data_IF_674324941904
#
_entry.id   IF_674324941904
#
_cell.length_a   1.000
_cell.length_b   1.000
_cell.length_c   1.000
_cell.angle_alpha   90.00
_cell.angle_beta   90.00
_cell.angle_gamma   90.00
#
_symmetry.space_group_name_H-M   'P 1'
#
loop_
_entity.id
_entity.type
_entity.pdbx_description
1 polymer ?
#
# COMPACT_ATOMS: atom_id res chain seq x y z
N UNK A 1 -25.43 75.93 -27.02
CA UNK A 1 -24.18 76.11 -26.48
C UNK A 1 -23.78 76.04 -25.11
N UNK A 2 -22.40 75.28 -24.75
CA UNK A 2 -21.73 74.53 -23.33
C UNK A 2 -22.58 73.25 -23.35
N UNK A 3 -21.70 72.71 -22.59
CA UNK A 3 -19.99 72.61 -22.07
C UNK A 3 -19.52 71.15 -21.99
N UNK A 4 -18.88 70.75 -22.26
CA UNK A 4 -17.84 69.50 -21.15
C UNK A 4 -17.70 68.34 -21.32
N UNK A 5 -17.41 67.70 -21.58
CA UNK A 5 -16.91 66.32 -21.07
C UNK A 5 -16.01 66.02 -20.18
N UNK A 6 -16.53 65.13 -19.11
CA UNK A 6 -15.37 64.69 -18.75
C UNK A 6 -15.69 63.10 -18.52
N UNK A 7 -14.48 62.21 -18.70
CA UNK A 7 -13.95 61.29 -18.78
C UNK A 7 -14.39 60.43 -17.12
N UNK A 8 -14.72 59.06 -17.32
CA UNK A 8 -14.06 58.09 -16.03
C UNK A 8 -14.31 56.93 -16.98
N UNK A 9 -13.08 56.04 -16.98
CA UNK A 9 -13.08 54.59 -17.42
C UNK A 9 -13.08 53.76 -16.16
N UNK A 10 -14.20 53.33 -15.12
CA UNK A 10 -13.11 52.25 -14.21
C UNK A 10 -13.37 51.01 -14.35
N UNK A 11 -12.49 50.23 -14.90
CA UNK A 11 -11.99 49.11 -14.78
C UNK A 11 -11.94 48.48 -13.52
N UNK A 12 -12.77 47.59 -12.83
CA UNK A 12 -13.16 47.02 -11.93
C UNK A 12 -12.31 45.44 -12.18
N UNK A 13 -10.77 46.01 -11.34
CA UNK A 13 -9.72 44.30 -11.68
C UNK A 13 -9.80 44.28 -10.33
N UNK A 14 -10.89 42.78 -10.20
CA UNK A 14 -11.16 42.07 -8.94
C UNK A 14 -10.40 40.65 -9.20
N UNK A 15 -9.10 40.91 -8.05
CA UNK A 15 -8.23 39.74 -8.35
C UNK A 15 -8.22 39.17 -6.60
N UNK A 16 -9.06 38.55 -6.42
CA UNK A 16 -9.35 37.67 -5.07
C UNK A 16 -8.05 36.76 -5.57
N UNK A 17 -7.26 37.11 -4.65
CA UNK A 17 -5.89 36.32 -3.97
C UNK A 17 -6.01 35.96 -2.50
N UNK A 18 -6.99 34.46 -2.81
CA UNK A 18 -7.22 33.61 -1.13
C UNK A 18 -5.72 33.02 -1.23
N UNK A 19 -4.66 33.38 -0.80
CA UNK A 19 -3.95 32.36 -0.03
C UNK A 19 -3.85 31.38 0.98
N UNK A 20 -4.55 30.40 0.43
CA UNK A 20 -4.51 29.19 1.31
C UNK A 20 -3.03 28.48 1.62
N UNK A 21 -2.80 29.11 2.70
CA UNK A 21 -1.90 28.46 3.81
C UNK A 21 -2.36 27.11 4.03
N UNK A 22 -1.77 26.12 3.22
CA UNK A 22 -1.45 24.58 3.87
C UNK A 22 -0.47 24.28 4.49
N UNK A 23 -1.31 24.49 5.81
CA UNK A 23 -0.61 24.39 7.22
C UNK A 23 0.41 23.03 6.77
N UNK A 24 1.33 22.93 6.39
CA UNK A 24 1.87 21.27 6.44
C UNK A 24 2.23 21.00 7.69
N UNK A 25 1.19 20.17 8.56
CA UNK A 25 1.12 19.77 9.77
C UNK A 25 2.49 18.36 9.37
N UNK A 26 3.75 18.99 9.84
CA UNK A 26 5.08 17.97 10.48
C UNK A 26 4.11 16.41 10.89
N UNK A 27 4.54 15.31 10.54
CA UNK A 27 4.43 13.97 11.32
C UNK A 27 4.01 14.56 13.03
N UNK A 28 2.81 14.11 13.32
CA UNK A 28 2.39 14.14 14.44
C UNK A 28 3.20 12.59 14.54
N UNK A 29 3.90 12.79 16.10
CA UNK A 29 4.43 11.88 17.02
C UNK A 29 2.63 11.49 18.01
N UNK A 30 2.38 10.36 17.08
CA UNK A 30 0.98 9.87 17.86
C UNK A 30 1.31 8.92 19.22
N UNK A 31 1.25 9.50 20.01
CA UNK A 31 1.70 9.13 21.78
C UNK A 31 0.36 7.94 21.78
N UNK A 32 0.41 6.99 22.32
CA UNK A 32 0.10 6.01 23.07
C UNK A 32 -1.47 6.09 23.37
N UNK A 33 -2.26 5.64 22.79
CA UNK A 33 -3.60 5.64 23.43
C UNK A 33 -4.66 4.39 22.51
N UNK A 34 -4.96 3.13 23.38
CA UNK A 34 -5.69 2.59 22.69
C UNK A 34 -6.86 3.17 22.57
N UNK A 35 -8.04 2.64 21.14
CA UNK A 35 -9.16 2.44 21.16
C UNK A 35 -9.47 2.14 19.96
N UNK A 36 -10.04 1.33 19.59
CA UNK A 36 -11.22 0.99 19.13
C UNK A 36 -10.93 1.63 17.31
N UNK A 37 -10.99 0.44 16.47
CA UNK A 37 -10.92 0.14 14.92
C UNK A 37 -12.07 0.27 14.91
N UNK A 38 -12.59 1.40 14.23
CA UNK A 38 -14.31 1.50 13.48
C UNK A 38 -13.91 1.63 11.84
N UNK A 39 -14.01 1.00 11.41
CA UNK A 39 -15.67 0.57 10.53
C UNK A 39 -14.96 -0.72 9.23
N UNK A 40 -16.36 -1.44 9.26
CA UNK A 40 -16.01 -2.69 8.58
C UNK A 40 -16.73 -2.52 7.35
N UNK A 41 -15.91 -2.93 5.89
CA UNK A 41 -16.58 -3.01 4.63
C UNK A 41 -16.08 -4.50 4.17
N UNK A 42 -17.08 -5.28 4.26
CA UNK A 42 -16.53 -7.01 3.55
C UNK A 42 -15.31 -7.31 3.53
N UNK A 43 -15.43 -8.19 5.18
CA UNK A 43 -14.85 -9.36 4.89
C UNK A 43 -16.00 -10.94 5.14
N UNK A 44 -16.23 -11.57 4.11
CA UNK A 44 -17.03 -12.74 4.86
C UNK A 44 -16.13 -13.85 5.50
N UNK A 45 -16.83 -14.38 6.67
CA UNK A 45 -16.27 -15.31 7.74
C UNK A 45 -14.74 -15.30 7.99
N UNK A 46 -14.75 -15.15 9.49
CA UNK A 46 -13.88 -16.35 10.11
C UNK A 46 -12.97 -15.72 11.20
N UNK A 47 -11.74 -14.88 10.27
CA UNK A 47 -11.03 -14.42 11.55
C UNK A 47 -10.85 -12.73 11.78
N UNK A 48 -10.91 -12.87 13.55
CA UNK A 48 -10.72 -11.71 14.24
C UNK A 48 -9.12 -11.22 14.05
N UNK A 49 -9.01 -10.03 13.17
CA UNK A 49 -8.11 -9.41 13.47
C UNK A 49 -7.51 -8.87 14.56
N UNK A 50 -6.56 -9.40 15.56
CA UNK A 50 -5.79 -9.00 16.62
C UNK A 50 -4.93 -7.72 16.66
N UNK A 51 -4.80 -7.43 15.14
CA UNK A 51 -3.83 -6.44 15.07
C UNK A 51 -2.17 -7.05 15.39
N UNK A 52 -2.46 -7.85 16.01
CA UNK A 52 -1.24 -8.94 16.27
C UNK A 52 -0.20 -9.17 14.97
N UNK A 53 0.92 -8.95 14.73
CA UNK A 53 1.56 -8.46 13.78
C UNK A 53 2.45 -9.99 14.32
N UNK A 54 2.33 -10.84 13.36
CA UNK A 54 3.28 -12.44 13.73
C UNK A 54 4.54 -11.83 13.40
N UNK A 55 5.36 -12.01 15.13
CA UNK A 55 6.73 -11.52 14.81
C UNK A 55 7.45 -13.25 14.42
N UNK A 56 8.26 -12.61 13.16
CA UNK A 56 8.74 -13.97 12.73
C UNK A 56 10.20 -14.04 13.40
N UNK A 57 10.23 -15.35 13.82
CA UNK A 57 11.31 -15.54 14.43
C UNK A 57 12.25 -16.12 13.54
N UNK A 58 14.15 -15.25 14.10
CA UNK A 58 14.81 -15.11 13.46
C UNK A 58 15.56 -16.03 12.69
N UNK A 59 15.41 -17.60 12.52
CA UNK A 59 15.71 -18.71 11.74
C UNK A 59 14.73 -18.52 10.48
N UNK A 60 13.96 -17.76 10.13
CA UNK A 60 13.05 -18.32 9.18
C UNK A 60 14.19 -17.43 8.15
N UNK A 61 15.41 -16.85 8.05
CA UNK A 61 16.51 -17.10 6.85
C UNK A 61 16.21 -16.35 5.83
N UNK A 62 15.54 -15.23 5.92
CA UNK A 62 15.49 -14.31 4.42
C UNK A 62 17.54 -13.74 4.73
N UNK A 63 18.11 -14.88 3.80
CA UNK A 63 19.85 -14.23 3.49
C UNK A 63 19.91 -14.59 2.12
N UNK A 64 20.60 -13.81 2.17
CA UNK A 64 21.38 -14.04 0.30
C UNK A 64 20.14 -14.67 -0.93
N UNK A 65 19.00 -13.79 -1.16
CA UNK A 65 18.47 -14.10 -2.41
C UNK A 65 17.62 -15.49 -1.82
N UNK A 66 17.70 -15.66 -0.71
CA UNK A 66 16.49 -16.93 -0.04
C UNK A 66 15.85 -17.07 1.31
N UNK A 67 14.52 -17.62 1.09
CA UNK A 67 13.65 -17.88 1.59
C UNK A 67 13.40 -19.08 2.69
N UNK A 68 13.86 -19.57 4.13
CA UNK A 68 14.16 -20.60 4.11
C UNK A 68 15.13 -21.51 3.21
N UNK A 69 14.57 -22.95 2.60
CA UNK A 69 15.13 -23.31 1.39
C UNK A 69 14.99 -22.88 0.33
N UNK A 70 13.81 -22.23 0.38
CA UNK A 70 13.42 -21.48 -1.00
C UNK A 70 14.25 -20.42 -1.79
N UNK A 71 14.36 -19.99 -2.93
CA UNK A 71 15.38 -19.19 -3.36
C UNK A 71 14.32 -18.22 -4.47
N UNK A 72 14.22 -16.64 -3.51
CA UNK A 72 13.48 -15.73 -4.07
C UNK A 72 13.79 -15.29 -5.23
N UNK A 73 12.82 -15.32 -6.03
CA UNK A 73 12.68 -14.83 -7.75
C UNK A 73 12.14 -13.32 -7.62
N UNK A 74 12.62 -12.23 -7.29
CA UNK A 74 11.76 -10.92 -7.47
C UNK A 74 11.41 -10.18 -9.27
N UNK A 75 10.80 -10.10 -9.46
CA UNK A 75 10.48 -8.96 -10.95
C UNK A 75 9.86 -10.06 -12.03
N UNK A 76 9.78 -11.43 -11.51
CA UNK A 76 9.15 -12.31 -12.43
C UNK A 76 7.51 -12.08 -12.31
N UNK A 77 6.79 -11.32 -11.44
CA UNK A 77 5.47 -11.29 -11.50
C UNK A 77 5.35 -9.77 -11.12
N UNK A 78 4.51 -9.08 -11.86
CA UNK A 78 4.48 -7.73 -11.61
C UNK A 78 3.43 -7.01 -10.09
N UNK A 79 4.23 -6.18 -9.60
CA UNK A 79 3.60 -5.65 -8.08
C UNK A 79 2.65 -5.42 -8.58
N UNK A 80 1.64 -5.62 -7.46
CA UNK A 80 0.59 -4.86 -6.95
C UNK A 80 0.27 -3.30 -6.14
N UNK A 81 -0.30 -2.36 -7.49
CA UNK A 81 -0.41 -0.93 -6.15
C UNK A 81 -1.55 -0.88 -5.67
N UNK A 82 -1.42 0.20 -4.74
CA UNK A 82 -2.73 0.63 -3.77
C UNK A 82 -2.99 1.93 -3.92
N UNK A 83 -3.97 2.55 -3.37
CA UNK A 83 -4.41 3.47 -3.18
C UNK A 83 -3.92 4.23 -2.01
N UNK A 84 -3.81 5.70 -1.71
CA UNK A 84 -3.83 5.77 -0.41
C UNK A 84 -4.26 5.51 0.71
N UNK A 85 -3.68 4.96 1.84
CA UNK A 85 -4.01 4.47 3.31
C UNK A 85 -4.91 3.49 2.91
N UNK A 86 -5.29 2.58 1.72
CA UNK A 86 -5.67 1.60 1.60
C UNK A 86 -4.98 0.25 1.22
N UNK A 87 -5.85 -0.76 1.79
CA UNK A 87 -5.16 -2.45 1.53
C UNK A 87 -6.17 -3.06 0.62
N UNK A 88 -7.36 -1.93 -0.10
CA UNK A 88 -8.44 -2.50 -1.12
C UNK A 88 -7.65 -3.18 -2.49
N UNK A 89 -7.70 -4.24 -3.31
CA UNK A 89 -7.28 -4.45 -4.84
C UNK A 89 -7.83 -3.59 -5.41
N UNK A 90 -7.45 -3.04 -6.21
CA UNK A 90 -8.16 -1.63 -7.17
C UNK A 90 -8.56 -3.09 -8.41
N UNK A 91 -9.95 -2.66 -9.28
CA UNK A 91 -9.87 -3.32 -10.24
C UNK A 91 -8.72 -4.16 -11.54
N UNK A 92 -8.18 -2.65 -11.84
CA UNK A 92 -6.95 -2.64 -12.44
C UNK A 92 -6.05 -4.23 -12.64
N UNK A 93 -6.10 -4.30 -11.28
CA UNK A 93 -4.71 -4.61 -10.37
C UNK A 93 -5.09 -6.42 -10.25
N UNK A 94 -6.52 -6.64 -10.43
CA UNK A 94 -7.11 -8.03 -10.16
C UNK A 94 -6.26 -9.00 -11.08
N UNK A 95 -5.98 -8.99 -12.46
CA UNK A 95 -5.53 -9.54 -13.47
C UNK A 95 -4.11 -9.84 -13.31
N UNK A 96 -3.02 -9.26 -12.86
CA UNK A 96 -1.89 -9.23 -12.12
C UNK A 96 -1.99 -10.60 -10.64
N UNK A 97 -2.92 -10.05 -9.94
CA UNK A 97 -3.04 -11.16 -9.46
C UNK A 97 -3.64 -13.15 -9.70
N UNK A 98 -4.62 -12.56 -10.70
CA UNK A 98 -5.05 -13.67 -11.69
C UNK A 98 -3.80 -14.40 -12.08
N UNK A 99 -2.83 -13.28 -12.83
CA UNK A 99 -1.28 -14.46 -13.34
C UNK A 99 -0.51 -15.09 -12.41
N UNK A 100 -0.47 -15.00 -11.12
CA UNK A 100 0.01 -15.30 -10.02
C UNK A 100 -0.62 -16.56 -9.54
N UNK A 101 -1.70 -16.66 -9.89
CA UNK A 101 -2.41 -18.04 -9.72
C UNK A 101 -2.25 -18.93 -10.54
N UNK A 102 -2.87 -18.18 -11.86
CA UNK A 102 -1.96 -19.93 -12.92
C UNK A 102 -0.90 -19.88 -12.73
N UNK A 103 0.31 -19.05 -12.30
CA UNK A 103 1.53 -19.46 -12.45
C UNK A 103 1.67 -20.33 -11.13
N UNK A 104 1.32 -20.27 -10.10
CA UNK A 104 1.22 -21.37 -9.12
C UNK A 104 0.81 -22.53 -9.28
N UNK A 105 -0.76 -22.70 -10.11
CA UNK A 105 -1.19 -24.06 -10.52
C UNK A 105 -0.24 -24.41 -11.66
N UNK A 106 0.64 -24.23 -12.51
CA UNK A 106 1.67 -24.99 -13.66
C UNK A 106 2.39 -24.87 -12.84
N UNK A 107 3.18 -24.50 -12.02
CA UNK A 107 4.42 -24.72 -10.80
C UNK A 107 4.12 -25.32 -9.56
N UNK A 108 3.42 -26.23 -8.86
CA UNK A 108 3.11 -27.12 -7.89
C UNK A 108 3.84 -26.99 -6.98
N UNK A 109 5.31 -27.35 -7.02
CA UNK A 109 6.50 -27.06 -5.83
C UNK A 109 6.63 -25.67 -5.40
N UNK A 110 6.57 -24.66 -6.28
CA UNK A 110 7.05 -23.26 -5.94
C UNK A 110 5.70 -22.33 -5.39
N UNK A 111 6.00 -21.61 -4.18
CA UNK A 111 5.61 -20.84 -3.50
C UNK A 111 5.49 -19.61 -3.69
N UNK A 112 4.89 -18.86 -3.33
CA UNK A 112 4.80 -17.20 -3.23
C UNK A 112 5.11 -16.34 -2.42
N UNK A 113 5.90 -15.83 -1.95
CA UNK A 113 6.15 -14.46 -0.90
C UNK A 113 5.35 -13.26 -1.63
N UNK A 114 4.56 -12.93 -0.65
CA UNK A 114 3.99 -11.17 -0.93
C UNK A 114 4.69 -10.08 0.17
N UNK A 115 5.25 -9.07 -0.12
CA UNK A 115 5.63 -8.28 0.50
C UNK A 115 5.13 -7.06 -0.03
N UNK A 116 4.04 -6.64 1.63
CA UNK A 116 3.25 -5.47 1.42
C UNK A 116 4.42 -3.81 2.00
N UNK A 117 4.24 -3.17 1.03
CA UNK A 117 4.49 -2.01 1.16
C UNK A 117 4.07 -0.60 1.66
N UNK A 118 4.96 0.34 2.17
CA UNK A 118 3.81 1.55 2.58
C UNK A 118 4.74 2.83 2.08
N UNK A 119 4.06 3.89 1.49
CA UNK A 119 5.06 5.49 1.50
C UNK A 119 5.61 5.71 3.13
N UNK A 120 6.17 6.65 2.72
CA UNK A 120 6.75 7.17 4.11
C UNK A 120 5.90 8.17 5.31
N UNK A 121 4.45 8.44 4.64
CA UNK A 121 3.26 9.17 5.55
C UNK A 121 2.70 7.91 6.27
N UNK A 122 2.63 8.67 7.72
CA UNK A 122 2.59 8.20 8.84
C UNK A 122 3.23 7.36 9.70
N UNK A 123 2.91 6.54 10.90
CA UNK A 123 4.48 6.30 11.97
C UNK A 123 4.83 4.95 11.18
N UNK A 124 5.83 4.46 11.11
CA UNK A 124 6.43 2.85 11.01
C UNK A 124 6.01 1.97 11.31
N UNK A 125 5.10 2.07 12.44
CA UNK A 125 4.40 0.79 13.21
C UNK A 125 2.63 0.91 12.49
N UNK A 126 1.82 2.09 12.44
CA UNK A 126 1.35 2.28 11.50
C UNK A 126 1.50 1.27 9.72
N UNK A 127 2.53 1.85 9.11
CA UNK A 127 2.75 1.53 7.69
C UNK A 127 2.86 -0.17 7.75
N UNK A 128 3.72 -0.61 9.09
CA UNK A 128 3.77 -2.18 9.26
C UNK A 128 2.49 -3.02 9.11
N UNK A 129 1.76 -2.08 9.95
CA UNK A 129 0.16 -2.84 9.52
C UNK A 129 -0.54 -2.75 8.53
N UNK A 130 -0.59 -1.78 8.24
CA UNK A 130 -0.93 -1.69 7.10
C UNK A 130 -0.75 -1.97 5.43
N UNK A 131 1.32 -2.56 5.86
CA UNK A 131 1.42 -3.29 4.39
C UNK A 131 1.11 -4.76 4.68
N UNK A 132 0.88 -5.23 6.25
CA UNK A 132 0.34 -6.66 6.34
C UNK A 132 -0.90 -6.62 5.60
N UNK A 133 -1.85 -6.19 6.09
CA UNK A 133 -3.16 -5.90 5.36
C UNK A 133 -3.39 -6.02 4.02
N UNK A 134 -2.21 -5.07 2.89
CA UNK A 134 -2.27 -5.25 1.63
C UNK A 134 -1.81 -6.70 1.47
N UNK A 135 -0.40 -7.36 2.39
CA UNK A 135 -0.32 -8.50 2.12
C UNK A 135 -1.51 -9.73 2.30
N UNK A 136 -2.11 -9.69 3.01
CA UNK A 136 -3.95 -10.42 3.11
C UNK A 136 -4.34 -9.99 2.20
N UNK A 137 -5.35 -9.01 1.90
CA UNK A 137 -5.61 -8.98 0.73
C UNK A 137 -5.63 -9.67 -0.35
N UNK A 138 -4.47 -9.26 -0.74
CA UNK A 138 -4.07 -10.46 -2.05
C UNK A 138 -3.69 -12.34 -1.99
N UNK A 139 -3.32 -12.11 -0.95
CA UNK A 139 -3.34 -13.74 -0.35
C UNK A 139 -4.62 -14.32 -0.58
N UNK A 140 -5.86 -13.78 0.33
CA UNK A 140 -7.18 -13.92 0.22
C UNK A 140 -7.47 -14.04 -1.05
N UNK A 141 -7.06 -13.07 -1.81
CA UNK A 141 -7.75 -13.25 -3.20
C UNK A 141 -7.75 -14.54 -4.16
N UNK A 142 -6.27 -15.02 -4.30
CA UNK A 142 -5.33 -15.71 -4.27
C UNK A 142 -6.09 -16.91 -3.67
N UNK A 143 -6.37 -17.23 -2.65
CA UNK A 143 -7.14 -18.07 -1.87
C UNK A 143 -9.08 -18.32 -2.43
N UNK A 144 -9.24 -17.51 -2.99
CA UNK A 144 -10.74 -17.59 -3.73
C UNK A 144 -10.24 -17.90 -5.74
N UNK A 145 -9.21 -17.75 -5.51
CA UNK A 145 -8.98 -18.55 -7.13
C UNK A 145 -8.43 -19.89 -6.96
N UNK A 146 -8.61 -20.62 -5.78
CA UNK A 146 -8.56 -22.30 -5.55
C UNK A 146 -6.98 -22.32 -5.27
N UNK A 147 -5.97 -21.51 -5.25
CA UNK A 147 -4.48 -21.81 -4.73
C UNK A 147 -4.38 -22.09 -3.00
N UNK A 148 -3.68 -23.96 -2.81
CA UNK A 148 -3.62 -23.77 -1.46
C UNK A 148 -2.49 -22.64 -0.76
N UNK A 149 -3.47 -21.87 0.23
CA UNK A 149 -3.17 -20.89 1.42
C UNK A 149 -1.53 -21.16 2.10
N UNK A 150 -1.20 -22.82 2.29
CA UNK A 150 -0.05 -23.20 2.82
C UNK A 150 1.22 -22.65 1.73
N UNK A 151 0.78 -22.02 0.56
CA UNK A 151 1.61 -21.51 -0.45
C UNK A 151 2.07 -20.21 -0.84
N UNK A 152 1.25 -19.84 0.55
CA UNK A 152 1.32 -18.33 0.49
C UNK A 152 2.14 -17.24 1.65
N UNK A 153 3.39 -17.16 1.36
CA UNK A 153 3.82 -16.63 2.57
C UNK A 153 3.64 -15.05 2.36
N UNK A 154 3.16 -14.37 3.28
CA UNK A 154 3.11 -13.16 3.51
C UNK A 154 3.97 -12.39 4.50
N UNK A 155 4.90 -11.16 4.27
CA UNK A 155 5.72 -10.33 4.73
C UNK A 155 5.19 -8.80 4.84
N UNK A 156 5.19 -7.83 5.76
CA UNK A 156 5.44 -6.83 6.21
C UNK A 156 6.72 -5.61 5.83
N UNK A 157 6.91 -5.22 5.31
CA UNK A 157 7.43 -4.05 4.81
C UNK A 157 7.41 -2.42 5.43
N UNK A 158 5.84 -2.50 5.72
CA UNK A 158 6.05 -1.20 5.89
C UNK A 158 6.53 0.03 5.09
N UNK A 159 7.00 1.03 5.86
CA UNK A 159 7.21 2.00 5.05
C UNK A 159 9.44 1.89 5.05
N UNK A 160 9.65 0.74 5.24
CA UNK A 160 10.70 0.23 5.62
C UNK A 160 11.71 1.27 4.39
N UNK A 161 11.60 0.76 3.41
CA UNK A 161 11.59 0.84 2.11
C UNK A 161 11.34 2.43 1.63
N UNK A 162 10.58 3.37 1.78
CA UNK A 162 9.85 4.47 1.29
C UNK A 162 10.88 5.52 1.23
N UNK A 163 11.21 5.90 0.33
CA UNK A 163 11.69 7.50 0.82
C UNK A 163 11.42 8.66 0.95
N UNK A 164 12.00 9.02 1.81
CA UNK A 164 10.93 10.27 2.66
C UNK A 164 10.92 11.86 2.01
N UNK A 165 10.35 12.09 2.00
CA UNK A 165 10.47 13.54 1.13
C UNK A 165 9.60 14.19 0.03
N UNK A 166 8.99 13.06 -0.41
CA UNK A 166 8.18 12.90 -1.60
C UNK A 166 7.03 13.48 -1.49
N UNK A 167 6.61 14.01 -2.85
CA UNK A 167 4.90 14.18 -2.32
C UNK A 167 4.06 12.62 -2.59
N UNK A 168 2.73 12.74 -2.12
CA UNK A 168 2.06 12.20 -2.18
C UNK A 168 1.52 11.06 -3.78
N UNK A 169 2.06 12.18 -4.31
CA UNK A 169 1.88 11.62 -5.93
C UNK A 169 3.04 11.02 -6.27
N UNK A 170 4.16 11.16 -5.77
CA UNK A 170 5.96 10.68 -5.88
C UNK A 170 5.58 9.44 -5.43
N UNK A 171 5.47 9.67 -4.12
CA UNK A 171 5.32 8.15 -3.34
C UNK A 171 4.38 7.36 -4.00
N UNK A 172 3.75 7.31 -4.46
CA UNK A 172 2.55 6.52 -5.32
C UNK A 172 2.61 5.48 -5.58
N UNK A 173 4.59 5.17 -5.59
CA UNK A 173 4.76 3.91 -6.45
C UNK A 173 5.80 3.11 -5.01
N UNK A 174 5.66 3.30 -4.18
CA UNK A 174 5.73 2.62 -2.77
C UNK A 174 4.56 2.31 -2.22
N UNK A 175 3.44 1.99 -2.35
CA UNK A 175 1.88 1.72 -2.10
C UNK A 175 1.75 0.68 -2.93
N UNK A 176 2.39 -0.36 -2.57
CA UNK A 176 2.81 -1.35 -3.33
C UNK A 176 2.59 -3.09 -2.45
N UNK A 177 2.16 -3.86 -3.15
CA UNK A 177 2.90 -5.42 -2.79
C UNK A 177 3.84 -6.35 -4.19
N UNK A 178 4.66 -6.69 -3.57
CA UNK A 178 5.75 -7.24 -4.35
C UNK A 178 5.53 -8.36 -4.22
N UNK A 179 5.33 -9.38 -5.51
CA UNK A 179 5.26 -10.89 -5.56
C UNK A 179 6.09 -11.36 -6.11
N UNK A 180 7.23 -12.31 -4.88
CA UNK A 180 8.36 -13.00 -5.39
C UNK A 180 8.31 -14.18 -5.34
N UNK A 181 8.59 -15.26 -6.46
CA UNK A 181 8.43 -16.68 -6.26
C UNK A 181 9.22 -16.97 -5.49
N UNK A 182 8.75 -17.86 -4.76
CA UNK A 182 9.74 -19.06 -3.83
C UNK A 182 10.25 -20.35 -4.46
N UNK A 183 10.91 -20.75 -5.09
CA UNK A 183 11.60 -21.78 -6.18
C UNK A 183 12.25 -22.69 -5.28
N UNK A 184 11.94 -23.96 -5.09
CA UNK A 184 12.35 -24.87 -4.07
C UNK A 184 13.86 -25.40 -4.99
#
# INVERSE_FOLDING_TARGET
MNKNAHTSLTLILSIFVLSACSRTQAPSQYSDGSNSLGDMDFIPDGDTFDGSLQERNEGDGISNDKYGDFTMVEGMLPSIYFGFDSSSVGASERSKIQQAAEYLEQNSEHHLLVEGHCDWYGTSEYNLVLGDRRANSIGNYIDTLGINPERIEKLSKGSLEATSGLSKAQSSQNRRADLIVLKK
#
